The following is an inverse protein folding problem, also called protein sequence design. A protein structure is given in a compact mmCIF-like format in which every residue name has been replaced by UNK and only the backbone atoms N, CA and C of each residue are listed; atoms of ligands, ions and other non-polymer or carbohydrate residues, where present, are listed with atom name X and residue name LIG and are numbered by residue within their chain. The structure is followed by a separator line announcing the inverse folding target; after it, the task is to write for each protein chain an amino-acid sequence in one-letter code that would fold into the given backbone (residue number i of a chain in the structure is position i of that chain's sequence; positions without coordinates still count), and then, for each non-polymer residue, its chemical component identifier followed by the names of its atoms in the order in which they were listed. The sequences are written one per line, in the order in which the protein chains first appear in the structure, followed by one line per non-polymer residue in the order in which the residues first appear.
data_IF_495771969412
#
_entry.id   IF_495771969412
#
_cell.length_a   1.000
_cell.length_b   1.000
_cell.length_c   1.000
_cell.angle_alpha   90.00
_cell.angle_beta   90.00
_cell.angle_gamma   90.00
#
_symmetry.space_group_name_H-M   'P 1'
#
loop_
_entity.id
_entity.type
_entity.pdbx_description
1 polymer ?
#
# COMPACT_ATOMS: atom_id res chain seq x y z
N UNK A 1 -19.57 14.30 14.70
CA UNK A 1 -18.93 13.12 15.08
C UNK A 1 -17.43 13.46 15.07
N UNK A 2 -16.81 12.59 15.44
CA UNK A 2 -15.32 12.93 16.17
C UNK A 2 -14.33 11.81 15.98
N UNK A 3 -13.08 12.64 14.84
CA UNK A 3 -12.03 11.18 14.71
C UNK A 3 -10.97 11.54 14.84
N UNK A 4 -10.66 10.37 15.71
CA UNK A 4 -9.34 10.52 15.83
C UNK A 4 -8.18 9.72 15.18
N UNK A 5 -7.27 10.73 14.26
CA UNK A 5 -6.36 9.45 12.75
C UNK A 5 -4.91 9.49 13.28
N UNK A 6 -4.67 8.70 13.61
CA UNK A 6 -3.41 7.98 14.19
C UNK A 6 -2.32 7.97 12.60
N UNK A 7 -1.13 8.78 13.11
CA UNK A 7 -0.47 9.16 11.49
C UNK A 7 0.67 8.21 12.24
N UNK A 8 1.35 8.04 10.78
CA UNK A 8 2.52 7.11 10.69
C UNK A 8 3.85 7.84 10.54
N UNK A 9 4.87 7.61 11.00
CA UNK A 9 6.42 8.22 11.33
C UNK A 9 7.57 7.01 10.64
N UNK A 10 8.31 7.13 9.95
CA UNK A 10 8.79 5.98 9.52
C UNK A 10 10.05 6.75 8.95
N UNK A 11 11.16 6.52 9.42
CA UNK A 11 13.17 6.75 9.17
C UNK A 11 12.82 8.60 9.18
N UNK A 12 12.46 8.35 10.68
CA UNK A 12 12.41 10.45 10.55
C UNK A 12 11.37 11.11 9.65
N UNK A 13 10.63 10.40 8.99
CA UNK A 13 9.22 11.26 8.55
C UNK A 13 8.31 11.05 8.70
N UNK A 14 6.92 11.95 8.18
CA UNK A 14 6.13 11.53 8.32
C UNK A 14 5.64 11.21 7.04
N UNK A 15 4.88 10.08 7.18
CA UNK A 15 4.31 9.29 5.48
C UNK A 15 3.03 10.29 5.23
N UNK A 16 3.11 10.75 3.78
CA UNK A 16 2.28 11.13 3.20
C UNK A 16 0.66 10.43 3.29
N UNK A 17 0.27 9.05 3.15
CA UNK A 17 -0.74 8.46 3.81
C UNK A 17 -1.85 8.88 5.12
N UNK A 18 -1.20 10.15 5.91
CA UNK A 18 -1.74 10.81 6.69
C UNK A 18 -2.51 11.48 6.41
N UNK A 19 -2.38 12.38 5.13
CA UNK A 19 -3.45 12.58 4.55
C UNK A 19 -4.61 11.78 3.83
N UNK A 20 -4.41 10.66 3.65
CA UNK A 20 -6.09 10.15 3.21
C UNK A 20 -6.23 9.57 4.09
N UNK A 21 -6.26 9.42 5.62
CA UNK A 21 -6.99 9.76 6.87
C UNK A 21 -8.29 10.53 6.86
N UNK A 22 -7.13 12.01 6.56
CA UNK A 22 -7.92 13.60 6.24
C UNK A 22 -9.17 13.36 5.52
N UNK A 23 -8.83 12.97 4.25
CA UNK A 23 -9.81 12.51 3.45
C UNK A 23 -10.92 11.82 3.96
N UNK A 24 -10.60 10.67 4.42
CA UNK A 24 -11.53 9.77 4.83
C UNK A 24 -12.31 10.00 6.26
N UNK A 25 -11.74 10.61 7.10
CA UNK A 25 -12.39 11.66 8.00
C UNK A 25 -13.62 13.05 7.63
N UNK A 26 -12.91 13.40 6.48
CA UNK A 26 -13.69 14.73 5.68
C UNK A 26 -14.78 13.74 5.13
N UNK A 27 -14.83 12.76 4.30
CA UNK A 27 -16.18 11.75 4.01
C UNK A 27 -16.91 11.66 4.88
N UNK A 28 -16.86 11.08 6.14
CA UNK A 28 -17.63 10.85 6.88
C UNK A 28 -18.34 12.10 7.96
N UNK A 29 -17.48 13.76 7.15
CA UNK A 29 -17.85 14.20 7.90
C UNK A 29 -17.64 14.63 9.52
N UNK A 30 -16.48 14.23 9.99
CA UNK A 30 -15.95 14.07 11.35
C UNK A 30 -14.88 14.96 11.55
N UNK A 31 -15.40 15.95 13.14
CA UNK A 31 -14.00 16.64 13.63
C UNK A 31 -13.08 15.69 13.44
N UNK A 32 -11.59 16.21 13.66
CA UNK A 32 -10.25 15.60 13.53
C UNK A 32 -9.95 15.72 14.45
N UNK A 33 -8.80 14.97 15.09
CA UNK A 33 -7.67 14.87 16.05
C UNK A 33 -6.76 14.01 15.49
N UNK A 34 -5.28 14.28 15.97
CA UNK A 34 -4.28 13.61 15.13
C UNK A 34 -3.51 13.12 16.30
N UNK A 35 -2.65 11.94 16.50
CA UNK A 35 -1.69 11.06 17.41
C UNK A 35 -0.58 10.84 16.41
N UNK A 36 1.01 11.44 16.81
CA UNK A 36 1.98 11.29 15.94
C UNK A 36 2.96 10.63 17.14
N UNK A 37 3.57 9.70 16.97
CA UNK A 37 4.79 9.47 17.46
C UNK A 37 5.82 9.75 16.34
N UNK A 38 6.84 10.93 16.61
CA UNK A 38 7.35 11.48 15.48
C UNK A 38 8.11 12.61 16.29
N UNK A 39 8.78 13.65 15.31
CA UNK A 39 9.72 14.36 15.99
C UNK A 39 8.44 15.93 15.46
N UNK A 40 8.49 16.56 16.70
CA UNK A 40 8.30 18.12 16.31
C UNK A 40 8.41 18.59 14.72
N UNK A 41 9.75 18.63 14.28
CA UNK A 41 10.06 19.24 13.06
C UNK A 41 9.08 18.41 12.02
N UNK A 42 8.52 17.67 12.14
CA UNK A 42 8.02 16.98 10.54
C UNK A 42 6.39 16.53 11.44
N UNK A 43 5.73 17.95 11.69
CA UNK A 43 4.11 17.50 11.98
C UNK A 43 3.85 17.83 10.93
N UNK A 44 2.44 16.87 10.58
CA UNK A 44 1.93 16.83 9.36
C UNK A 44 1.13 18.96 9.05
N UNK A 45 0.93 19.38 7.88
CA UNK A 45 0.27 20.55 7.63
C UNK A 45 -1.15 19.91 8.12
N UNK A 46 -1.89 20.88 8.93
CA UNK A 46 -3.12 20.42 9.63
C UNK A 46 -3.58 21.61 10.19
N UNK A 47 -4.78 22.26 10.26
CA UNK A 47 -5.05 22.80 11.19
C UNK A 47 -5.75 22.66 12.12
N UNK A 48 -5.90 21.92 12.89
CA UNK A 48 -6.28 21.22 13.58
C UNK A 48 -5.28 20.70 15.02
N UNK A 49 -5.92 20.08 15.73
CA UNK A 49 -5.01 19.54 17.11
C UNK A 49 -4.01 18.38 17.05
N UNK A 50 -2.62 18.26 17.23
CA UNK A 50 -1.99 17.05 16.95
C UNK A 50 -1.50 16.77 18.09
N UNK A 51 -1.79 15.44 19.47
CA UNK A 51 -1.24 14.72 20.36
C UNK A 51 0.31 14.49 19.83
N UNK A 52 1.72 14.50 20.37
CA UNK A 52 2.64 14.98 19.44
C UNK A 52 3.21 13.84 20.61
N UNK A 53 3.97 12.62 20.77
CA UNK A 53 4.69 11.83 21.35
C UNK A 53 5.76 11.86 20.88
N UNK A 54 6.92 12.57 21.42
CA UNK A 54 8.37 11.87 20.82
C UNK A 54 9.24 10.74 20.54
N UNK A 55 9.34 10.49 19.45
CA UNK A 55 9.58 9.37 18.95
C UNK A 55 11.23 8.94 19.27
N UNK A 56 12.19 9.80 19.89
CA UNK A 56 13.28 9.74 20.48
C UNK A 56 13.28 8.88 21.62
N UNK A 57 11.91 9.53 22.48
CA UNK A 57 11.62 8.86 23.52
C UNK A 57 10.78 7.30 23.55
N UNK A 58 10.18 7.55 22.44
CA UNK A 58 9.19 5.76 22.77
C UNK A 58 9.25 5.56 21.31
N UNK A 59 10.41 5.53 20.69
CA UNK A 59 11.10 4.62 19.51
C UNK A 59 9.96 5.36 17.91
N UNK A 60 10.11 4.72 17.19
CA UNK A 60 9.37 5.05 15.89
C UNK A 60 8.41 3.69 16.00
N UNK A 61 8.60 2.87 16.51
CA UNK A 61 7.20 1.67 16.71
C UNK A 61 7.40 0.62 17.65
N UNK A 62 6.71 0.95 19.22
CA UNK A 62 6.83 0.12 20.15
C UNK A 62 4.47 -0.30 20.65
N UNK A 63 4.61 -1.34 20.36
CA UNK A 63 3.19 -1.92 19.85
C UNK A 63 2.47 -1.54 21.44
N UNK A 64 3.48 -1.55 22.56
CA UNK A 64 2.53 -1.27 24.06
C UNK A 64 2.67 -0.43 24.24
N UNK A 65 3.71 0.84 24.14
CA UNK A 65 3.55 1.95 24.21
C UNK A 65 2.82 2.98 23.34
N UNK A 66 2.76 2.57 22.18
CA UNK A 66 2.01 3.32 21.07
C UNK A 66 0.49 3.49 21.34
N UNK A 67 0.27 1.49 21.95
CA UNK A 67 -0.81 1.64 21.94
C UNK A 67 -1.90 2.36 23.08
N UNK A 68 -0.41 2.22 24.16
CA UNK A 68 -0.81 3.38 25.36
C UNK A 68 -1.03 5.06 24.84
N UNK A 69 -0.34 5.60 24.58
CA UNK A 69 -0.17 6.97 23.62
C UNK A 69 -1.65 7.32 22.83
N UNK A 70 -1.63 6.10 21.83
CA UNK A 70 -3.13 6.29 21.46
C UNK A 70 -4.31 6.12 22.60
N UNK A 71 -4.93 5.63 23.87
CA UNK A 71 -5.17 5.53 24.70
C UNK A 71 -5.71 6.55 25.61
N UNK A 72 -4.35 7.54 25.82
CA UNK A 72 -4.32 8.34 26.36
C UNK A 72 -4.82 9.41 25.44
N UNK A 73 -4.96 9.35 23.89
CA UNK A 73 -5.55 10.52 23.06
C UNK A 73 -6.84 10.47 23.41
N UNK A 74 -7.27 8.99 23.06
CA UNK A 74 -8.59 7.92 23.15
C UNK A 74 -9.27 8.95 24.47
N UNK A 75 -8.60 8.96 25.68
CA UNK A 75 -9.02 9.77 27.26
C UNK A 75 -9.96 11.39 26.76
N UNK A 76 -8.60 11.84 26.20
CA UNK A 76 -8.83 13.20 26.02
C UNK A 76 -9.55 13.87 25.46
N UNK A 77 -10.06 12.86 24.18
CA UNK A 77 -10.80 13.26 22.47
C UNK A 77 -12.30 12.97 22.80
N UNK A 78 -12.23 11.42 23.34
CA UNK A 78 -13.60 10.65 23.36
C UNK A 78 -13.73 10.72 21.84
N UNK A 79 -13.22 9.67 21.17
CA UNK A 79 -13.34 9.87 19.27
C UNK A 79 -14.80 8.56 19.13
N UNK A 80 -15.51 9.23 18.41
CA UNK A 80 -16.48 7.96 18.08
C UNK A 80 -15.84 7.14 17.03
N UNK A 81 -14.77 7.88 16.08
CA UNK A 81 -13.98 6.61 15.39
C UNK A 81 -12.46 7.28 15.44
N UNK A 82 -11.51 5.76 15.66
CA UNK A 82 -10.04 5.74 15.69
C UNK A 82 -9.54 5.26 14.39
N UNK A 83 -8.53 5.97 13.31
CA UNK A 83 -8.43 5.63 12.54
C UNK A 83 -7.38 5.32 12.40
N UNK A 84 -6.81 4.30 11.79
CA UNK A 84 -5.25 3.84 11.06
C UNK A 84 -5.51 3.88 9.28
N UNK A 85 -4.06 3.75 8.86
CA UNK A 85 -4.02 3.54 7.77
C UNK A 85 -3.42 1.62 7.73
N UNK A 86 -4.48 0.95 6.78
CA UNK A 86 -4.44 -0.54 6.62
C UNK A 86 -2.81 -0.84 6.48
N UNK A 87 -1.47 -0.40 6.94
CA UNK A 87 -0.27 -0.82 6.85
C UNK A 87 0.25 -1.64 8.01
N UNK A 88 1.40 -2.40 7.72
CA UNK A 88 2.34 -3.00 9.06
C UNK A 88 1.88 -2.36 10.38
N UNK A 89 1.76 -1.11 10.69
CA UNK A 89 1.65 0.09 11.46
C UNK A 89 0.20 -0.46 11.87
N UNK A 90 -0.70 0.13 10.89
CA UNK A 90 -1.99 0.08 11.82
C UNK A 90 -2.74 -1.35 11.79
N UNK A 91 -2.03 -2.27 10.95
CA UNK A 91 -2.68 -3.69 11.40
C UNK A 91 -2.35 -4.43 12.31
N UNK A 92 -1.23 -4.00 13.01
CA UNK A 92 -1.03 -4.39 14.11
C UNK A 92 -1.27 -3.90 15.47
N UNK A 93 -1.43 -2.20 15.36
CA UNK A 93 -1.74 -1.96 16.54
C UNK A 93 -3.52 -1.57 16.56
N UNK A 94 -4.10 -1.25 15.59
CA UNK A 94 -5.42 -1.04 15.19
C UNK A 94 -6.48 -2.19 16.13
N UNK A 95 -6.04 -3.54 15.92
CA UNK A 95 -6.39 -4.58 16.68
C UNK A 95 -6.28 -4.49 18.25
N UNK A 96 -5.29 -4.12 18.62
CA UNK A 96 -4.78 -4.17 19.89
C UNK A 96 -5.55 -2.87 20.73
N UNK A 97 -5.61 -1.48 20.07
CA UNK A 97 -6.62 -0.52 20.22
C UNK A 97 -8.22 -1.15 20.68
N UNK A 98 -8.64 -1.62 19.68
CA UNK A 98 -10.17 -1.82 19.64
C UNK A 98 -9.84 -2.96 20.80
N UNK A 99 -9.26 -4.18 20.88
CA UNK A 99 -9.24 -4.74 22.17
C UNK A 99 -9.62 -3.88 23.34
N UNK A 100 -8.65 -3.23 23.59
CA UNK A 100 -8.36 -2.41 24.99
C UNK A 100 -9.76 -1.62 25.40
N UNK A 101 -10.17 -1.06 23.82
CA UNK A 101 -11.41 0.12 23.98
C UNK A 101 -13.01 -1.20 24.15
N UNK A 102 -12.79 -2.25 23.85
CA UNK A 102 -14.39 -2.86 23.93
C UNK A 102 -14.78 -2.81 22.69
N UNK A 103 -14.46 -1.79 21.47
CA UNK A 103 -14.76 -1.29 20.42
C UNK A 103 -15.37 -2.52 18.97
N UNK A 104 -16.23 -2.44 18.37
CA UNK A 104 -15.60 -2.91 17.31
C UNK A 104 -14.49 -2.63 15.73
N UNK A 105 -14.21 -3.49 15.48
CA UNK A 105 -12.71 -3.26 14.31
C UNK A 105 -13.25 -3.28 12.94
N UNK A 106 -13.24 -2.69 12.04
CA UNK A 106 -13.42 -2.92 10.63
C UNK A 106 -12.11 -2.44 10.11
N UNK A 107 -11.73 -3.66 9.59
CA UNK A 107 -10.32 -3.63 8.40
C UNK A 107 -10.35 -3.30 7.24
N UNK A 108 -9.45 -2.75 6.36
CA UNK A 108 -9.20 -2.81 5.56
C UNK A 108 -10.34 -1.81 4.66
N UNK A 109 -10.71 -0.87 4.69
CA UNK A 109 -12.28 -0.37 4.16
C UNK A 109 -11.69 0.51 3.11
N UNK A 110 -12.44 0.56 2.03
CA UNK A 110 -12.28 0.97 0.76
C UNK A 110 -13.34 1.83 0.54
N UNK A 111 -14.33 2.19 1.07
CA UNK A 111 -15.22 2.89 0.80
C UNK A 111 -16.51 3.33 2.05
N UNK A 112 -17.10 4.36 2.23
CA UNK A 112 -18.02 4.64 3.31
C UNK A 112 -19.71 4.55 2.66
N UNK A 113 -20.59 3.25 2.78
CA UNK A 113 -21.82 3.02 2.61
C UNK A 113 -22.75 3.82 3.52
N UNK A 114 -24.00 3.61 2.86
CA UNK A 114 -24.98 3.89 4.47
C UNK A 114 -24.98 3.01 5.41
N UNK A 115 -24.80 4.01 6.34
CA UNK A 115 -24.77 3.16 8.12
C UNK A 115 -23.52 1.91 8.01
N UNK A 116 -22.46 2.00 7.55
CA UNK A 116 -21.46 1.27 7.04
C UNK A 116 -20.43 1.46 6.33
N UNK A 117 -19.08 0.46 6.28
CA UNK A 117 -18.26 0.52 5.50
C UNK A 117 -18.09 -0.76 4.62
N UNK A 118 -17.82 -0.23 3.32
CA UNK A 118 -17.25 -0.86 2.31
C UNK A 118 -16.21 -1.91 2.95
N UNK A 119 -15.35 -2.69 2.71
CA UNK A 119 -14.29 -3.90 2.16
C UNK A 119 -14.50 -4.89 1.78
N UNK A 120 -12.89 -4.99 1.10
CA UNK A 120 -12.66 -6.44 0.45
C UNK A 120 -13.22 -7.67 0.35
N UNK A 121 -13.43 -8.39 -0.02
CA UNK A 121 -13.39 -9.66 0.28
C UNK A 121 -13.11 -10.73 -0.84
N UNK A 122 -12.43 -12.14 -0.69
CA UNK A 122 -12.13 -13.17 -1.80
C UNK A 122 -10.89 -12.48 -2.72
N UNK A 123 -9.79 -11.75 -2.26
CA UNK A 123 -8.81 -11.12 -2.66
C UNK A 123 -9.44 -10.06 -4.06
N UNK A 124 -10.41 -9.07 -3.36
CA UNK A 124 -10.70 -7.91 -4.01
C UNK A 124 -12.18 -8.44 -5.21
N UNK A 125 -12.60 -10.02 -5.16
CA UNK A 125 -13.31 -10.56 -6.07
C UNK A 125 -15.22 -10.05 -5.71
N UNK A 126 -14.97 -9.62 -4.67
CA UNK A 126 -16.45 -9.57 -3.88
C UNK A 126 -16.05 -8.85 -2.62
N UNK A 127 -17.05 -7.67 -2.60
CA UNK A 127 -16.97 -6.49 -1.47
C UNK A 127 -18.28 -6.77 -0.38
N UNK A 128 -18.17 -6.24 0.53
CA UNK A 128 -18.98 -6.90 1.97
C UNK A 128 -19.23 -5.45 2.60
N UNK A 129 -20.74 -4.79 3.10
CA UNK A 129 -20.71 -4.09 3.86
C UNK A 129 -20.64 -4.35 5.21
N UNK A 130 -19.77 -3.69 6.27
CA UNK A 130 -19.81 -4.16 7.49
C UNK A 130 -20.52 -3.20 8.21
N UNK A 131 -21.33 -2.80 9.26
CA UNK A 131 -22.14 -2.18 9.93
C UNK A 131 -21.58 -2.83 11.43
N UNK A 132 -20.64 -1.81 11.87
CA UNK A 132 -20.54 -1.86 13.53
C UNK A 132 -21.25 -1.73 14.32
N UNK A 133 -21.32 -2.70 15.70
CA UNK A 133 -22.26 -2.67 16.61
C UNK A 133 -21.76 -2.08 17.93
N UNK A 134 -20.82 -1.42 17.94
CA UNK A 134 -20.50 -0.69 18.98
C UNK A 134 -20.64 0.85 18.63
N UNK A 135 -20.61 1.92 19.76
CA UNK A 135 -20.56 3.48 19.19
C UNK A 135 -19.65 4.04 19.20
N UNK A 136 -18.58 3.30 19.54
CA UNK A 136 -16.72 3.33 19.33
C UNK A 136 -16.52 2.52 17.76
N UNK A 137 -15.78 2.89 17.22
CA UNK A 137 -15.54 2.22 16.04
C UNK A 137 -13.81 2.28 15.98
N UNK A 138 -13.02 1.06 15.43
CA UNK A 138 -11.82 1.43 15.08
C UNK A 138 -11.68 0.78 13.75
N UNK A 139 -11.19 1.70 13.18
CA UNK A 139 -10.53 1.71 11.34
C UNK A 139 -9.21 1.31 10.83
N UNK A 140 -9.27 0.48 10.07
CA UNK A 140 -7.86 0.52 9.25
C UNK A 140 -8.67 0.61 7.60
N UNK A 141 -7.92 2.05 6.65
CA UNK A 141 -8.50 2.25 5.50
C UNK A 141 -7.88 1.33 4.74
N UNK A 142 -8.00 1.26 3.32
CA UNK A 142 -6.59 0.93 2.46
C UNK A 142 -6.06 2.06 1.81
N UNK A 143 -5.04 1.89 1.85
CA UNK A 143 -3.64 2.98 0.94
C UNK A 143 -4.28 3.01 -0.38
N UNK A 144 -4.50 4.20 -0.82
CA UNK A 144 -4.86 4.26 -2.14
C UNK A 144 -6.14 4.90 -2.36
N UNK A 145 -7.17 4.23 -1.66
CA UNK A 145 -8.75 4.32 -1.58
C UNK A 145 -9.15 5.48 -0.94
N UNK A 146 -8.51 6.69 -0.61
CA UNK A 146 -8.67 7.73 -0.22
C UNK A 146 -8.32 8.71 -0.92
N UNK A 147 -7.99 9.52 -1.69
CA UNK A 147 -7.18 10.94 -2.04
C UNK A 147 -7.55 11.92 -1.53
N UNK A 148 -6.77 12.68 -1.01
CA UNK A 148 -6.75 13.70 -0.74
C UNK A 148 -6.79 14.86 -1.48
N UNK A 149 -8.01 15.77 -1.81
CA UNK A 149 -7.96 16.64 -3.14
C UNK A 149 -6.78 18.02 -2.62
N UNK A 150 -6.08 18.51 -3.41
CA UNK A 150 -5.23 19.68 -3.16
C UNK A 150 -4.14 19.67 -2.20
N UNK A 151 -3.32 20.49 -1.99
CA UNK A 151 -2.12 20.57 -0.96
C UNK A 151 -2.73 20.52 0.24
N UNK A 152 -2.11 19.88 1.28
CA UNK A 152 -2.42 19.74 3.04
C UNK A 152 -1.66 21.35 3.32
N UNK A 153 -3.02 21.84 4.38
CA UNK A 153 -2.63 23.02 4.55
C UNK A 153 -2.95 23.36 5.75
N UNK A 154 -1.66 24.39 6.73
CA UNK A 154 -2.40 24.83 7.85
C UNK A 154 -0.91 24.42 8.80
N UNK A 155 -1.07 25.09 10.08
CA UNK A 155 -0.14 24.78 10.99
C UNK A 155 -0.70 24.14 12.22
N UNK A 156 -0.50 22.71 12.54
CA UNK A 156 -0.98 22.11 13.94
C UNK A 156 -1.02 23.06 15.30
N UNK A 157 -1.99 22.92 15.82
CA UNK A 157 -2.25 22.64 17.68
C UNK A 157 -1.43 21.48 18.09
N UNK A 158 -0.03 22.02 18.19
CA UNK A 158 0.46 20.69 18.83
C UNK A 158 0.51 20.72 20.27
N UNK A 159 -0.24 19.31 21.16
CA UNK A 159 0.06 18.95 22.53
C UNK A 159 0.73 18.53 22.99
N UNK A 160 1.65 18.50 23.64
CA UNK A 160 2.09 16.97 24.21
C UNK A 160 1.83 15.96 24.59
N UNK A 161 1.80 14.86 24.05
CA UNK A 161 1.35 13.17 24.48
C UNK A 161 2.23 12.34 25.22
N UNK A 162 2.26 12.30 26.49
CA UNK A 162 3.26 11.41 27.04
C UNK A 162 2.61 9.94 28.01
N UNK A 163 3.18 8.82 27.85
CA UNK A 163 2.68 8.01 28.30
C UNK A 163 3.77 7.28 29.16
N UNK A 164 3.41 6.68 30.29
CA UNK A 164 4.40 5.95 31.38
C UNK A 164 3.81 4.22 31.36
N UNK A 165 4.42 3.48 31.08
CA UNK A 165 4.01 2.25 30.90
C UNK A 165 5.03 1.09 30.47
N UNK A 166 4.95 -0.22 30.00
CA UNK A 166 5.71 -1.46 30.02
C UNK A 166 6.35 -1.17 28.26
N UNK A 167 7.55 -1.04 28.33
CA UNK A 167 8.20 -1.28 27.08
C UNK A 167 8.57 -2.67 27.01
N UNK A 168 8.09 -3.50 26.10
CA UNK A 168 8.55 -4.80 26.00
C UNK A 168 9.20 -5.17 25.02
N UNK A 169 9.36 -4.35 24.55
CA UNK A 169 10.32 -4.41 22.82
C UNK A 169 10.50 -2.91 22.63
N UNK A 170 11.95 -3.17 22.39
CA UNK A 170 12.76 -2.02 21.78
C UNK A 170 12.93 -1.63 20.48
N UNK A 171 12.82 -0.56 19.77
CA UNK A 171 13.13 -0.05 18.07
C UNK A 171 14.31 -0.44 18.66
N UNK A 172 15.67 -1.23 17.90
CA UNK A 172 16.70 -1.20 17.62
C UNK A 172 17.21 -0.21 16.09
N UNK A 173 16.56 -0.16 15.23
CA UNK A 173 17.05 0.38 14.29
C UNK A 173 16.12 -0.16 13.08
N UNK A 174 16.74 0.40 11.45
CA UNK A 174 16.04 -0.07 10.22
C UNK A 174 17.36 -1.36 9.56
N UNK A 175 17.17 -2.17 9.27
CA UNK A 175 18.23 -2.70 8.08
C UNK A 175 17.86 -3.07 7.33
N UNK A 176 18.71 -1.83 6.72
CA UNK A 176 18.07 -1.38 5.04
C UNK A 176 18.36 -2.81 4.08
N UNK A 177 16.86 -2.53 3.66
CA UNK A 177 16.67 -3.86 2.49
C UNK A 177 17.89 -3.57 1.38
N UNK A 178 18.53 -5.14 1.42
CA UNK A 178 20.12 -5.30 0.37
C UNK A 178 19.09 -3.86 -0.38
N UNK A 179 20.31 -2.92 -1.48
CA UNK A 179 19.83 -1.90 -2.22
C UNK A 179 18.86 -2.25 -3.21
N UNK A 180 17.99 -2.14 -3.18
CA UNK A 180 16.74 -2.56 -3.89
C UNK A 180 17.50 -2.23 -5.84
N UNK A 181 18.09 -2.93 -6.47
CA UNK A 181 18.55 -2.80 -7.98
C UNK A 181 17.47 -1.84 -8.75
N UNK A 182 16.23 -1.97 -8.05
CA UNK A 182 15.27 -2.02 -9.03
C UNK A 182 13.64 -1.46 -8.07
N UNK A 183 13.62 -0.27 -7.93
CA UNK A 183 11.91 0.15 -7.11
C UNK A 183 10.89 -0.12 -8.29
N UNK A 184 10.17 -1.01 -8.68
CA UNK A 184 9.08 -1.41 -9.58
C UNK A 184 7.59 -0.20 -9.22
N UNK A 185 7.85 0.39 -7.94
CA UNK A 185 6.81 0.85 -7.14
C UNK A 185 6.68 2.37 -8.28
N UNK A 186 7.76 2.91 -8.53
CA UNK A 186 7.94 3.99 -9.20
C UNK A 186 8.34 3.95 -11.00
N UNK A 187 8.17 2.89 -11.25
CA UNK A 187 8.36 2.62 -12.92
C UNK A 187 7.01 3.05 -13.70
N UNK A 188 7.38 3.70 -14.45
CA UNK A 188 6.35 4.20 -15.30
C UNK A 188 6.28 3.41 -16.36
N UNK A 189 6.73 2.26 -17.16
CA UNK A 189 6.88 1.33 -17.58
C UNK A 189 7.34 0.05 -17.15
N UNK A 190 7.05 -1.03 -17.31
CA UNK A 190 7.20 -2.47 -16.98
C UNK A 190 6.92 -3.00 -17.51
N UNK A 191 7.95 -3.73 -18.43
CA UNK A 191 7.80 -5.05 -19.15
C UNK A 191 8.23 -6.25 -18.54
N UNK A 192 6.98 -7.44 -18.01
CA UNK A 192 7.38 -8.36 -17.00
C UNK A 192 7.44 -9.87 -17.74
N UNK A 193 8.42 -10.84 -17.51
CA UNK A 193 8.44 -11.74 -17.63
C UNK A 193 7.61 -13.11 -17.24
N UNK A 194 7.26 -13.68 -17.64
CA UNK A 194 6.47 -15.10 -17.57
C UNK A 194 7.64 -16.11 -17.64
N UNK A 195 6.71 -17.44 -17.10
CA UNK A 195 7.33 -18.59 -17.19
C UNK A 195 7.31 -18.65 -18.51
N UNK A 196 6.02 -18.31 -19.41
CA UNK A 196 5.83 -19.01 -20.92
C UNK A 196 7.56 -18.38 -21.73
N UNK A 197 8.47 -17.21 -21.11
CA UNK A 197 9.14 -16.78 -21.75
C UNK A 197 10.58 -18.60 -21.83
N UNK A 198 10.56 -19.24 -21.62
CA UNK A 198 10.48 -20.98 -21.55
C UNK A 198 11.98 -21.04 -20.48
N UNK A 199 12.69 -20.08 -20.63
CA UNK A 199 13.97 -20.48 -20.13
C UNK A 199 14.69 -19.25 -18.94
N UNK A 200 15.54 -19.40 -18.37
CA UNK A 200 16.19 -18.01 -17.89
C UNK A 200 17.61 -17.14 -19.28
N UNK A 201 17.89 -17.94 -20.17
CA UNK A 201 18.61 -17.08 -21.09
C UNK A 201 17.74 -16.47 -21.97
N UNK A 202 16.85 -16.22 -22.14
CA UNK A 202 15.61 -15.30 -22.46
C UNK A 202 15.31 -14.48 -21.73
N UNK A 203 15.35 -14.12 -20.45
CA UNK A 203 15.41 -13.16 -19.87
C UNK A 203 15.86 -12.15 -20.90
N UNK A 204 17.32 -11.65 -21.19
CA UNK A 204 17.89 -10.67 -21.68
C UNK A 204 17.18 -10.15 -23.17
N UNK A 205 16.15 -10.79 -23.16
CA UNK A 205 14.76 -10.96 -24.66
C UNK A 205 14.23 -9.63 -24.33
N UNK A 206 13.44 -9.94 -23.11
CA UNK A 206 12.62 -9.17 -22.27
C UNK A 206 13.29 -8.16 -21.67
N UNK A 207 14.25 -7.87 -20.77
CA UNK A 207 14.76 -6.93 -20.70
C UNK A 207 15.51 -5.88 -21.98
N UNK A 208 15.80 -6.03 -22.99
CA UNK A 208 16.27 -5.49 -24.10
C UNK A 208 14.47 -4.70 -24.51
N UNK A 209 13.81 -5.27 -24.47
CA UNK A 209 12.33 -5.21 -25.10
C UNK A 209 11.93 -3.71 -23.75
N UNK A 210 12.29 -3.93 -22.42
CA UNK A 210 11.99 -3.24 -21.30
C UNK A 210 13.06 -2.02 -21.72
N UNK A 211 14.05 -2.18 -22.13
CA UNK A 211 15.49 -0.99 -22.08
C UNK A 211 14.77 -0.06 -23.58
N UNK A 212 14.09 -0.73 -24.46
CA UNK A 212 14.15 0.07 -25.86
C UNK A 212 12.39 0.99 -25.35
N UNK A 213 12.04 1.06 -24.68
CA UNK A 213 11.19 1.96 -23.91
C UNK A 213 10.94 2.40 -22.79
N UNK A 214 12.00 2.66 -22.52
CA UNK A 214 12.55 3.60 -21.38
C UNK A 214 11.94 2.86 -19.74
N UNK A 215 11.37 1.55 -20.09
CA UNK A 215 10.96 0.31 -18.82
C UNK A 215 11.56 -0.13 -18.12
N UNK A 216 10.76 -0.87 -17.61
CA UNK A 216 12.00 -1.22 -16.12
C UNK A 216 11.32 -3.20 -16.48
N UNK A 217 12.43 -3.94 -16.22
CA UNK A 217 12.40 -5.38 -16.43
C UNK A 217 11.22 -6.11 -15.13
N UNK A 218 10.36 -6.65 -14.91
CA UNK A 218 9.28 -7.27 -14.30
C UNK A 218 9.26 -8.37 -14.28
N UNK A 219 8.81 -9.44 -13.19
CA UNK A 219 8.73 -10.90 -13.47
C UNK A 219 7.69 -11.17 -12.09
N UNK A 220 7.29 -12.80 -13.29
CA UNK A 220 5.74 -13.36 -12.22
C UNK A 220 7.01 -13.98 -11.22
N UNK A 221 6.21 -14.47 -10.35
CA UNK A 221 6.94 -15.04 -9.02
C UNK A 221 7.11 -16.60 -9.67
N UNK A 222 6.78 -17.57 -10.51
CA UNK A 222 7.93 -18.37 -11.25
C UNK A 222 9.16 -18.51 -11.87
N UNK A 223 8.86 -17.10 -12.31
CA UNK A 223 10.41 -16.57 -12.76
C UNK A 223 11.34 -16.18 -11.51
N UNK A 224 10.82 -15.93 -10.56
CA UNK A 224 11.92 -15.49 -9.48
C UNK A 224 12.11 -16.64 -8.79
N UNK A 225 10.59 -17.81 -8.72
CA UNK A 225 11.02 -18.97 -8.36
C UNK A 225 12.37 -19.82 -8.64
N UNK A 226 12.43 -19.72 -9.79
CA UNK A 226 13.33 -20.44 -10.96
C UNK A 226 14.90 -20.05 -10.61
N UNK A 227 15.21 -18.86 -9.95
CA UNK A 227 16.19 -17.94 -9.92
C UNK A 227 16.70 -17.24 -11.33
N UNK A 228 15.74 -17.28 -12.23
CA UNK A 228 16.15 -16.44 -13.36
C UNK A 228 16.00 -14.73 -13.07
N UNK A 229 15.58 -14.44 -12.28
CA UNK A 229 16.23 -12.77 -11.74
C UNK A 229 15.93 -12.66 -10.55
N UNK A 230 15.68 -11.51 -9.97
CA UNK A 230 15.95 -11.05 -8.63
C UNK A 230 14.62 -11.32 -7.96
N UNK A 231 14.27 -11.27 -6.48
CA UNK A 231 12.88 -11.17 -5.94
C UNK A 231 12.94 -9.54 -5.88
N UNK A 232 13.40 -8.79 -6.10
CA UNK A 232 13.40 -7.25 -6.00
C UNK A 232 12.29 -6.85 -7.41
N UNK A 233 12.41 -7.47 -8.55
CA UNK A 233 11.84 -7.68 -9.73
C UNK A 233 10.23 -8.65 -9.87
N UNK A 234 10.10 -9.22 -8.68
CA UNK A 234 8.52 -9.97 -8.51
C UNK A 234 7.62 -9.27 -8.21
N UNK A 235 6.76 -9.32 -9.83
CA UNK A 235 4.95 -8.18 -9.50
C UNK A 235 4.29 -9.20 -8.71
N UNK A 236 3.30 -8.83 -7.71
CA UNK A 236 2.02 -9.83 -7.56
C UNK A 236 2.28 -9.20 -6.05
N UNK A 237 1.16 -10.16 -5.11
CA UNK A 237 0.71 -9.93 -4.01
C UNK A 237 2.09 -10.23 -2.73
N UNK A 238 2.86 -11.15 -3.27
CA UNK A 238 3.92 -11.50 -2.44
C UNK A 238 5.61 -10.95 -3.13
N UNK A 239 5.37 -9.58 -3.68
CA UNK A 239 6.09 -9.31 -4.37
C UNK A 239 6.12 -7.61 -4.31
N UNK A 240 6.19 -7.25 -5.36
CA UNK A 240 5.71 -5.56 -5.55
C UNK A 240 4.28 -5.65 -6.48
N UNK A 241 3.78 -4.73 -5.65
CA UNK A 241 2.79 -3.88 -6.49
C UNK A 241 2.84 -2.70 -6.79
N UNK A 242 2.36 -2.75 -8.30
CA UNK A 242 2.56 -1.71 -9.38
C UNK A 242 1.52 -1.14 -9.99
N UNK A 243 1.72 0.42 -10.28
CA UNK A 243 0.46 0.91 -11.06
C UNK A 243 1.36 1.67 -12.35
N UNK A 244 2.40 1.33 -13.07
CA UNK A 244 2.88 1.85 -14.49
C UNK A 244 1.71 2.55 -15.78
N UNK A 245 2.23 3.42 -16.04
CA UNK A 245 1.09 3.84 -17.30
C UNK A 245 0.96 3.34 -17.92
N UNK A 246 1.97 2.00 -18.55
CA UNK A 246 2.47 0.60 -19.37
C UNK A 246 2.55 -0.59 -18.80
N UNK A 247 1.89 -1.74 -18.74
CA UNK A 247 2.34 -2.96 -18.53
C UNK A 247 2.50 -3.98 -19.29
N UNK A 248 3.65 -4.36 -20.14
CA UNK A 248 3.80 -5.50 -20.86
C UNK A 248 3.69 -6.81 -20.46
N UNK A 249 3.08 -7.53 -20.05
CA UNK A 249 2.75 -8.81 -19.84
C UNK A 249 3.54 -9.94 -20.96
N UNK A 250 5.05 -10.63 -20.86
CA UNK A 250 5.06 -11.44 -21.46
C UNK A 250 5.50 -12.91 -21.28
N UNK A 251 4.43 -13.86 -21.73
CA UNK A 251 4.53 -15.04 -21.46
C UNK A 251 4.02 -15.52 -19.88
N UNK A 252 3.21 -14.61 -19.65
CA UNK A 252 2.42 -14.65 -18.16
C UNK A 252 0.87 -14.91 -18.19
N UNK A 253 0.87 -16.13 -17.72
CA UNK A 253 -0.74 -16.65 -17.33
C UNK A 253 -2.01 -15.62 -16.75
N UNK A 254 -1.48 -14.65 -15.85
CA UNK A 254 -2.31 -13.94 -15.25
C UNK A 254 -2.96 -15.45 -13.72
N UNK A 255 -2.02 -15.65 -13.20
CA UNK A 255 -2.73 -15.85 -11.90
C UNK A 255 -3.08 -14.68 -11.20
N UNK A 256 -4.05 -14.78 -9.78
CA UNK A 256 -5.00 -14.02 -9.79
C UNK A 256 -3.48 -13.40 -8.39
N UNK A 257 -2.98 -13.59 -7.92
CA UNK A 257 -1.79 -13.62 -7.63
C UNK A 257 -0.93 -12.73 -8.15
N UNK A 258 -0.66 -12.59 -9.33
CA UNK A 258 0.30 -11.82 -10.08
C UNK A 258 -0.97 -10.73 -10.61
N UNK A 259 -1.95 -10.71 -11.19
CA UNK A 259 -3.04 -9.68 -11.37
C UNK A 259 -3.16 -8.60 -10.29
N UNK A 260 -3.90 -9.48 -9.03
CA UNK A 260 -3.22 -8.56 -7.90
C UNK A 260 -2.31 -7.16 -7.85
N UNK A 261 -1.21 -7.38 -7.84
CA UNK A 261 0.19 -6.72 -8.27
C UNK A 261 -0.07 -5.86 -9.41
N UNK A 262 -0.81 -5.53 -10.28
CA UNK A 262 -0.58 -4.90 -11.61
C UNK A 262 -1.70 -4.65 -12.09
N UNK A 263 -2.64 -4.45 -11.88
CA UNK A 263 -4.35 -4.45 -11.80
C UNK A 263 -4.61 -3.07 -11.84
N UNK A 264 -3.73 -2.34 -11.15
CA UNK A 264 -3.89 -1.30 -11.75
C UNK A 264 -3.15 0.23 -12.42
N UNK A 265 -2.42 -1.08 -13.05
CA UNK A 265 -1.50 -0.30 -14.44
C UNK A 265 -2.53 0.85 -15.28
N UNK A 266 -2.19 1.82 -15.89
CA UNK A 266 -3.21 2.49 -16.61
C UNK A 266 -3.50 1.86 -18.44
N UNK A 267 -2.23 1.12 -18.58
CA UNK A 267 -2.89 -0.17 -19.98
C UNK A 267 -1.76 -1.08 -19.88
N UNK A 268 -2.85 -2.27 -20.22
CA UNK A 268 -1.97 -3.46 -20.14
C UNK A 268 -2.03 -3.92 -21.76
N UNK A 269 -0.59 -4.69 -21.57
CA UNK A 269 -0.67 -5.55 -23.17
C UNK A 269 -0.06 -6.61 -22.93
N UNK A 270 -0.58 -8.22 -23.27
CA UNK A 270 -0.33 -9.17 -22.83
C UNK A 270 0.45 -10.02 -24.27
N UNK A 271 1.14 -10.60 -23.93
CA UNK A 271 1.74 -11.37 -25.14
C UNK A 271 1.65 -12.91 -24.41
N UNK A 272 1.09 -13.78 -25.56
CA UNK A 272 0.24 -15.15 -24.83
C UNK A 272 0.38 -16.12 -25.91
N UNK A 273 0.68 -17.15 -25.99
CA UNK A 273 0.46 -17.98 -27.05
C UNK A 273 -0.77 -18.59 -26.89
N UNK A 274 -1.44 -18.85 -25.89
CA UNK A 274 -2.64 -19.26 -25.15
C UNK A 274 -3.63 -17.47 -25.18
N UNK A 275 -5.02 -18.27 -26.17
CA UNK A 275 -5.57 -17.06 -26.33
C UNK A 275 -6.67 -16.96 -25.10
N UNK A 276 -6.81 -18.16 -24.51
CA UNK A 276 -7.52 -18.32 -23.06
C UNK A 276 -6.84 -18.11 -21.77
N UNK A 277 -5.66 -17.55 -21.67
CA UNK A 277 -4.79 -17.44 -21.02
C UNK A 277 -5.91 -15.91 -20.00
N UNK A 278 -5.81 -16.63 -18.46
CA UNK A 278 -6.38 -15.73 -17.58
C UNK A 278 -6.02 -14.25 -18.00
N UNK A 279 -4.65 -13.69 -18.04
CA UNK A 279 -4.07 -12.28 -18.09
C UNK A 279 -4.87 -11.57 -19.44
N UNK A 280 -5.43 -12.16 -20.18
CA UNK A 280 -6.33 -11.67 -21.46
C UNK A 280 -7.75 -11.19 -20.94
N UNK A 281 -7.85 -11.45 -20.03
CA UNK A 281 -9.57 -10.50 -19.39
C UNK A 281 -9.44 -9.61 -18.55
N UNK A 282 -7.98 -9.05 -18.07
CA UNK A 282 -7.29 -7.98 -17.18
C UNK A 282 -6.54 -6.92 -18.55
N UNK A 283 -5.83 -7.41 -19.59
CA UNK A 283 -5.46 -6.74 -20.79
C UNK A 283 -6.32 -5.77 -21.83
N UNK A 284 -6.02 -4.85 -22.01
CA UNK A 284 -6.48 -3.60 -22.62
C UNK A 284 -6.24 -4.04 -24.62
N UNK A 285 -5.15 -4.91 -24.82
CA UNK A 285 -4.49 -5.38 -25.87
C UNK A 285 -3.97 -7.05 -25.70
N UNK A 286 -4.62 -8.02 -26.32
CA UNK A 286 -4.22 -9.68 -26.05
C UNK A 286 -3.17 -9.86 -27.89
N UNK A 287 -2.33 -9.97 -28.00
CA UNK A 287 -1.37 -10.42 -28.80
C UNK A 287 -1.30 -11.97 -28.39
N UNK A 288 -1.82 -12.48 -29.47
CA UNK A 288 -1.99 -13.96 -29.64
C UNK A 288 -0.68 -14.55 -30.41
N UNK A 289 0.73 -14.60 -29.93
CA UNK A 289 1.83 -14.77 -30.09
C UNK A 289 2.78 -15.62 -28.89
N UNK A 290 4.00 -16.36 -30.09
CA UNK A 290 5.11 -16.81 -29.19
C UNK A 290 6.17 -15.57 -28.93
N UNK A 291 6.07 -14.98 -27.78
CA UNK A 291 6.69 -14.00 -27.15
C UNK A 291 8.05 -14.00 -27.50
N UNK A 292 8.61 -15.03 -27.93
CA UNK A 292 10.19 -15.34 -28.30
C UNK A 292 10.17 -14.84 -29.26
N UNK A 293 8.96 -14.75 -30.42
CA UNK A 293 9.16 -14.35 -31.87
C UNK A 293 9.12 -13.10 -31.62
N UNK A 294 8.11 -12.51 -31.10
CA UNK A 294 7.02 -11.23 -31.27
C UNK A 294 8.11 -9.97 -30.46
N UNK A 295 8.55 -10.33 -29.14
CA UNK A 295 9.49 -9.47 -28.53
C UNK A 295 10.54 -9.04 -29.31
N UNK A 296 11.75 -9.47 -29.97
CA UNK A 296 13.35 -9.24 -30.46
C UNK A 296 12.18 -8.42 -31.60
N UNK A 297 11.22 -9.09 -32.41
CA UNK A 297 10.46 -7.76 -33.67
C UNK A 297 9.88 -6.57 -33.32
N UNK A 298 9.70 -6.32 -32.04
CA UNK A 298 8.89 -5.29 -31.62
C UNK A 298 10.12 -4.28 -30.80
N UNK A 299 11.30 -4.94 -30.25
CA UNK A 299 12.09 -4.28 -29.75
C UNK A 299 13.11 -3.75 -30.97
N UNK A 300 13.15 -4.35 -32.45
CA UNK A 300 13.52 -3.68 -33.49
C UNK A 300 12.92 -2.72 -34.01
N UNK A 301 11.54 -2.50 -34.02
CA UNK A 301 10.55 -1.66 -34.30
C UNK A 301 10.53 -0.48 -33.83
N UNK A 302 10.80 -0.43 -32.10
CA UNK A 302 11.30 0.69 -31.48
C UNK A 302 12.31 1.55 -31.31
N UNK A 303 13.57 0.73 -32.28
CA UNK A 303 14.99 1.19 -32.11
C UNK A 303 15.20 1.71 -33.36
N UNK A 304 14.47 1.22 -34.60
CA UNK A 304 14.29 2.03 -35.90
C UNK A 304 12.93 3.12 -36.26
#
# INVERSE_FOLDING_TARGET
MKALLICEYREGQLLESTYELLAFAGQLGADTAMVLVGDAANTPRYGGKVYLADAATYGEYNPAVHKGLVLAAVEKESPDYIIFQHSSYGWDLAPRVAAALKSAQVSEVIGIVDGGFETGACNGKMRRTVKPATARVVLTIQAGAFTFEGEPQGTPQVEKLDFEGPANVQFVGYEPAEAKEVDLTRAEVIVSAGRGIGKQDNVPVIAALAKAISGELGASRPVVDAGWVEHSRQVGITGQTVSPKLYIACGISGAIQHLAGMKKSDFVVAINKDKDAPIGETADVLVVADVMKFAPALTAKLQG
#
